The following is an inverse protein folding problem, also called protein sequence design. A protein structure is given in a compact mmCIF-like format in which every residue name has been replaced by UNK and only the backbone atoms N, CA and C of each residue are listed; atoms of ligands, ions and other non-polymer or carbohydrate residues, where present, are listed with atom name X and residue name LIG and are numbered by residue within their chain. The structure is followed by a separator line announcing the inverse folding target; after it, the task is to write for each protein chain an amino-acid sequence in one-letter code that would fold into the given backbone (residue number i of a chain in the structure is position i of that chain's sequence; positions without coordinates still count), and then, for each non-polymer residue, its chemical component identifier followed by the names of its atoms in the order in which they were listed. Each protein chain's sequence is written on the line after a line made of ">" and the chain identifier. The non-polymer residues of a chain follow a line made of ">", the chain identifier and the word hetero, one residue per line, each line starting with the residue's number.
data_IF_662299902550
#
_entry.id   IF_662299902550
#
_cell.length_a   1.000
_cell.length_b   1.000
_cell.length_c   1.000
_cell.angle_alpha   90.00
_cell.angle_beta   90.00
_cell.angle_gamma   90.00
#
_symmetry.space_group_name_H-M   'P 1'
#
loop_
_entity.id
_entity.type
_entity.pdbx_description
1 polymer ?
#
# COMPACT_ATOMS: atom_id res chain seq x y z
N UNK A 1 6.63 -10.86 -3.98
CA UNK A 1 5.28 -10.06 -4.03
C UNK A 1 4.49 -9.59 -5.02
N UNK A 2 3.58 -10.21 -5.18
CA UNK A 2 2.63 -9.27 -6.66
C UNK A 2 2.48 -7.84 -6.15
N UNK A 3 2.40 -7.10 -7.09
CA UNK A 3 1.42 -5.44 -6.67
C UNK A 3 -0.02 -5.60 -6.60
N UNK A 4 -0.44 -6.65 -6.59
CA UNK A 4 -2.06 -6.97 -5.52
C UNK A 4 -2.26 -7.19 -4.27
N UNK A 5 -0.70 -7.93 -4.10
CA UNK A 5 -0.45 -8.40 -2.41
C UNK A 5 0.02 -6.84 -1.81
N UNK A 6 0.44 -6.25 -2.15
CA UNK A 6 1.73 -4.46 -2.04
C UNK A 6 -0.12 -3.46 -1.92
N UNK A 7 -0.86 -3.70 -2.44
CA UNK A 7 -2.05 -3.10 -2.51
C UNK A 7 -2.97 -3.60 -1.55
N UNK A 8 -3.07 -4.71 -1.48
CA UNK A 8 -4.13 -5.38 -0.47
C UNK A 8 -3.06 -4.69 1.13
N UNK A 9 -1.46 -4.57 1.11
CA UNK A 9 -0.61 -4.18 2.51
C UNK A 9 -0.53 -3.24 2.57
N UNK A 10 -0.65 -2.16 1.62
CA UNK A 10 -1.13 -0.49 1.71
C UNK A 10 -2.42 -0.02 2.42
N UNK A 11 -3.28 -0.86 1.87
CA UNK A 11 -4.64 -0.63 2.10
C UNK A 11 -4.99 -0.66 4.00
N UNK A 12 -4.08 -1.78 4.21
CA UNK A 12 -4.51 -2.17 5.35
C UNK A 12 -3.76 -1.07 6.87
N UNK A 13 -2.59 -0.03 6.44
CA UNK A 13 -2.10 0.80 7.31
C UNK A 13 -2.91 1.45 8.07
N UNK A 14 -4.14 2.22 7.11
CA UNK A 14 -4.74 2.86 7.77
C UNK A 14 -6.39 2.28 7.41
N UNK A 15 -7.26 2.39 8.55
CA UNK A 15 -8.74 2.41 8.59
C UNK A 15 -9.55 3.63 7.77
N UNK A 16 -10.46 3.20 7.07
CA UNK A 16 -11.57 4.15 6.20
C UNK A 16 -11.66 3.83 5.41
N UNK A 17 -12.88 4.36 4.73
CA UNK A 17 -12.78 3.87 3.05
C UNK A 17 -12.81 4.75 2.52
N UNK A 18 -12.18 6.19 2.35
CA UNK A 18 -11.12 6.83 2.06
C UNK A 18 -9.52 6.64 1.34
N UNK A 19 -9.83 6.15 2.30
CA UNK A 19 -7.71 5.31 2.11
C UNK A 19 -7.97 4.04 0.62
N UNK A 20 -8.86 3.62 1.49
CA UNK A 20 -9.03 1.64 0.65
C UNK A 20 -9.48 2.47 -1.15
N UNK A 21 -10.73 3.37 -0.53
CA UNK A 21 -10.73 3.87 -2.33
C UNK A 21 -9.87 4.78 -2.92
N UNK A 22 -9.14 4.97 -2.29
CA UNK A 22 -7.57 5.92 -2.66
C UNK A 22 -6.93 5.17 -3.22
N UNK A 23 -6.46 3.92 -2.48
CA UNK A 23 -5.66 2.51 -2.82
C UNK A 23 -6.14 1.93 -4.27
N UNK A 24 -7.37 1.64 -4.11
CA UNK A 24 -7.86 1.34 -5.78
C UNK A 24 -7.64 2.23 -6.50
N UNK A 25 -7.58 3.33 -6.49
CA UNK A 25 -7.52 4.41 -7.89
C UNK A 25 -6.05 4.24 -8.13
N UNK A 26 -5.14 4.01 -7.21
CA UNK A 26 -3.60 4.02 -7.95
C UNK A 26 -3.16 3.15 -8.55
N UNK A 27 -2.12 3.48 -9.63
CA UNK A 27 -1.88 2.64 -10.69
C UNK A 27 -0.61 1.66 -9.71
N UNK A 28 -0.67 0.86 -10.80
CA UNK A 28 0.93 -0.47 -10.52
C UNK A 28 1.81 0.37 -9.75
N UNK A 29 2.19 1.28 -10.17
CA UNK A 29 4.05 1.90 -10.05
C UNK A 29 3.17 2.87 -8.60
N UNK A 30 1.96 3.18 -8.91
CA UNK A 30 1.85 4.59 -7.00
C UNK A 30 1.77 3.35 -6.22
N UNK A 31 1.23 2.21 -6.16
CA UNK A 31 1.84 1.14 -5.18
C UNK A 31 2.69 1.18 -4.83
N UNK A 32 3.32 0.84 -6.26
CA UNK A 32 4.87 0.03 -5.86
C UNK A 32 5.76 1.15 -4.87
N UNK A 33 5.88 2.25 -5.74
CA UNK A 33 6.04 3.43 -4.35
C UNK A 33 5.71 3.71 -3.45
N UNK A 34 4.08 3.79 -2.99
CA UNK A 34 3.71 3.92 -1.50
C UNK A 34 4.35 2.76 -0.70
N UNK A 35 4.00 1.31 -1.37
CA UNK A 35 4.45 0.37 -0.54
C UNK A 35 6.30 0.04 -0.17
N UNK A 36 6.61 0.59 -0.59
CA UNK A 36 8.34 0.78 -0.28
C UNK A 36 8.72 2.26 0.30
N UNK A 37 7.99 3.21 0.44
CA UNK A 37 7.42 4.31 1.19
C UNK A 37 7.28 3.83 2.80
N UNK A 38 6.06 3.04 2.75
CA UNK A 38 5.40 2.57 3.74
C UNK A 38 6.45 1.52 4.60
N UNK A 39 6.85 0.88 4.28
CA UNK A 39 8.34 -0.24 4.59
C UNK A 39 9.47 0.37 4.84
N UNK A 40 9.95 1.44 4.43
CA UNK A 40 11.16 2.84 5.28
C UNK A 40 10.54 2.82 6.18
N UNK A 41 9.57 3.59 6.45
CA UNK A 41 9.29 4.04 7.00
C UNK A 41 8.84 3.68 8.78
N UNK A 42 8.39 2.26 8.17
CA UNK A 42 8.17 1.15 9.36
C UNK A 42 6.73 0.77 9.41
N UNK A 43 5.75 1.33 9.14
CA UNK A 43 4.81 1.29 8.50
C UNK A 43 4.28 -0.14 8.34
N UNK A 44 4.66 -1.10 7.50
CA UNK A 44 4.65 -2.14 6.73
C UNK A 44 6.08 -3.03 7.12
N UNK A 45 5.47 -4.43 7.78
CA UNK A 45 6.96 -5.07 8.05
C UNK A 45 6.71 -5.70 6.25
N UNK A 46 8.29 -5.57 6.48
CA UNK A 46 8.51 -6.43 5.27
C UNK A 46 10.29 -7.64 5.60
N UNK A 47 9.98 -8.89 5.41
CA UNK A 47 10.74 -9.86 5.40
C UNK A 47 12.02 -10.19 4.70
#
# INVERSE_FOLDING_TARGET
>A
MSVQQMRVEITKVYKGERWRLKVLRMTDNQVIAVYHRFVKDGLIKNY
#
